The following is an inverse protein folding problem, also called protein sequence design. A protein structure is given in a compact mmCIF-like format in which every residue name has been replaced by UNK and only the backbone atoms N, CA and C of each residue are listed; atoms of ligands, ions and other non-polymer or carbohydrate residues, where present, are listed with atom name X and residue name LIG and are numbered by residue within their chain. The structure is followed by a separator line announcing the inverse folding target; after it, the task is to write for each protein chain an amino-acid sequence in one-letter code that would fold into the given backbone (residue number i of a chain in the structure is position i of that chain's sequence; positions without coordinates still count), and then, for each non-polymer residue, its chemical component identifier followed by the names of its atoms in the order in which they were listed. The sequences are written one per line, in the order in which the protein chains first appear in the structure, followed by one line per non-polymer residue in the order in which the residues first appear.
data_IF_653739251593
#
_entry.id   IF_653739251593
#
_cell.length_a   1.000
_cell.length_b   1.000
_cell.length_c   1.000
_cell.angle_alpha   90.00
_cell.angle_beta   90.00
_cell.angle_gamma   90.00
#
_symmetry.space_group_name_H-M   'P 1'
#
loop_
_entity.id
_entity.type
_entity.pdbx_description
1 polymer ?
#
# COMPACT_ATOMS: atom_id res chain seq x y z
N UNK A 1 17.18 0.41 -9.10
CA UNK A 1 16.02 -0.80 -9.43
C UNK A 1 14.88 0.41 -9.69
N UNK A 2 14.82 0.18 -11.61
CA UNK A 2 13.40 0.65 -12.01
C UNK A 2 12.27 0.31 -12.53
N UNK A 3 11.19 0.25 -12.59
CA UNK A 3 9.87 -0.36 -13.03
C UNK A 3 10.10 0.09 -14.50
N UNK A 4 9.79 -0.28 -14.94
CA UNK A 4 9.76 -0.61 -16.73
C UNK A 4 8.24 -0.42 -17.02
N UNK A 5 7.43 -1.51 -16.62
CA UNK A 5 5.67 -1.37 -16.71
C UNK A 5 5.15 -1.95 -15.77
N UNK A 6 3.73 -1.22 -15.48
CA UNK A 6 2.97 -1.80 -15.08
C UNK A 6 1.80 -1.69 -15.26
N UNK A 7 1.20 -3.15 -14.75
CA UNK A 7 -0.02 -3.30 -15.03
C UNK A 7 -1.20 -3.88 -14.23
N UNK A 8 -2.00 -2.84 -13.71
CA UNK A 8 -3.22 -3.12 -12.80
C UNK A 8 -4.45 -3.48 -13.18
N UNK A 9 -5.31 -4.38 -12.69
CA UNK A 9 -6.38 -4.95 -12.45
C UNK A 9 -7.17 -4.67 -11.27
N UNK A 10 -8.21 -4.11 -11.36
CA UNK A 10 -9.40 -4.27 -10.46
C UNK A 10 -8.91 -3.68 -9.04
N UNK A 11 -7.74 -3.27 -8.52
CA UNK A 11 -7.14 -2.17 -7.51
C UNK A 11 -8.29 -0.95 -7.07
N UNK A 12 -9.11 -0.84 -6.59
CA UNK A 12 -10.19 -0.20 -6.35
C UNK A 12 -10.82 0.36 -7.78
N UNK A 13 -11.28 -0.98 -8.92
CA UNK A 13 -11.73 -0.91 -9.91
C UNK A 13 -10.72 -0.29 -11.01
N UNK A 14 -9.39 -0.16 -10.40
CA UNK A 14 -8.87 0.61 -11.99
C UNK A 14 -8.78 -0.50 -12.64
N UNK A 15 -8.36 -0.33 -13.70
CA UNK A 15 -7.95 -1.17 -15.02
C UNK A 15 -6.67 0.05 -16.27
N UNK A 16 -5.24 -0.36 -15.71
CA UNK A 16 -4.26 0.29 -16.42
C UNK A 16 -3.12 -0.80 -16.72
N UNK A 17 -3.01 -0.66 -18.29
CA UNK A 17 -1.52 -1.12 -18.42
C UNK A 17 -0.49 0.11 -19.18
N UNK A 18 0.48 0.25 -18.60
CA UNK A 18 1.56 1.41 -18.93
C UNK A 18 2.97 1.05 -18.27
N UNK A 19 3.37 1.28 -19.66
CA UNK A 19 5.09 1.58 -19.71
C UNK A 19 5.46 3.10 -18.76
N UNK A 20 6.46 2.70 -17.92
CA UNK A 20 6.87 4.06 -16.71
C UNK A 20 8.20 4.41 -17.62
N UNK A 21 8.41 5.73 -17.90
CA UNK A 21 10.01 6.45 -18.30
C UNK A 21 10.62 6.73 -17.01
N UNK A 22 11.87 7.01 -16.64
CA UNK A 22 12.62 7.95 -15.68
C UNK A 22 11.36 8.89 -14.96
N UNK A 23 10.71 9.67 -15.45
CA UNK A 23 9.92 10.48 -14.81
C UNK A 23 8.97 9.92 -15.47
N UNK A 24 7.56 10.19 -14.78
CA UNK A 24 6.00 9.74 -15.14
C UNK A 24 5.71 11.24 -14.33
N UNK A 25 4.07 11.84 -15.23
CA UNK A 25 3.40 12.96 -14.81
C UNK A 25 2.05 12.13 -15.34
N UNK A 26 1.26 12.27 -13.79
CA UNK A 26 -0.34 11.52 -13.87
C UNK A 26 -0.85 12.93 -13.65
N UNK A 27 -1.92 12.91 -14.35
CA UNK A 27 -2.91 13.92 -14.61
C UNK A 27 -4.09 13.59 -14.72
N UNK A 28 -5.27 14.20 -14.43
CA UNK A 28 -6.42 14.23 -14.48
C UNK A 28 -7.43 14.51 -13.68
N UNK A 29 -8.84 14.22 -13.74
CA UNK A 29 -9.71 15.32 -12.97
C UNK A 29 -9.27 14.30 -11.53
N UNK A 30 -10.24 15.26 -10.48
CA UNK A 30 -10.64 14.60 -9.16
C UNK A 30 -11.41 13.50 -9.51
N UNK A 31 -11.03 12.51 -8.52
CA UNK A 31 -11.94 11.15 -8.90
C UNK A 31 -11.46 10.01 -10.01
N UNK A 32 -10.41 10.43 -10.70
CA UNK A 32 -9.89 9.74 -11.99
C UNK A 32 -8.97 8.65 -11.45
N UNK A 33 -9.00 8.20 -10.46
CA UNK A 33 -8.02 7.02 -10.24
C UNK A 33 -6.62 7.59 -9.80
N UNK A 34 -6.12 8.66 -10.45
CA UNK A 34 -4.52 8.86 -9.89
C UNK A 34 -4.27 8.66 -8.56
N UNK A 35 -4.35 8.66 -7.16
CA UNK A 35 -4.21 8.12 -6.36
C UNK A 35 -4.04 6.33 -5.75
N UNK A 36 -4.98 5.76 -6.59
CA UNK A 36 -5.30 4.51 -6.48
C UNK A 36 -4.03 3.61 -7.65
N UNK A 37 -3.95 4.28 -8.56
CA UNK A 37 -2.52 3.68 -9.29
C UNK A 37 -1.48 4.11 -8.87
N UNK A 38 -1.25 5.27 -7.58
CA UNK A 38 0.22 5.29 -7.14
C UNK A 38 -0.17 4.34 -5.80
N UNK A 39 -1.11 4.13 -5.22
CA UNK A 39 -1.40 3.18 -4.27
C UNK A 39 -1.11 1.57 -4.74
N UNK A 40 -1.61 1.18 -5.73
CA UNK A 40 -1.45 -0.20 -6.46
C UNK A 40 -0.21 -0.70 -6.64
N UNK A 41 0.46 0.77 -7.24
CA UNK A 41 2.34 0.21 -6.91
C UNK A 41 2.87 0.08 -5.91
N UNK A 42 2.49 1.16 -4.79
CA UNK A 42 3.16 1.42 -3.77
C UNK A 42 2.69 -0.17 -2.83
N UNK A 43 1.26 -0.71 -2.65
CA UNK A 43 0.93 -1.49 -1.78
C UNK A 43 1.77 -2.83 -2.32
N UNK A 44 1.88 -2.97 -4.01
CA UNK A 44 2.39 -4.13 -4.58
C UNK A 44 4.31 -4.47 -4.01
N UNK A 45 4.35 -2.92 -4.06
CA UNK A 45 6.07 -3.26 -4.27
C UNK A 45 6.16 -2.93 -2.71
N UNK A 46 4.92 -3.05 -1.30
CA UNK A 46 5.15 -3.10 0.17
C UNK A 46 5.75 -4.65 0.46
N UNK A 47 5.08 -5.37 -0.19
CA UNK A 47 5.04 -6.31 -0.21
C UNK A 47 6.40 -7.36 -0.88
N UNK A 48 6.99 -7.16 -1.90
CA UNK A 48 7.39 -7.36 -2.86
C UNK A 48 9.34 -6.71 -2.37
N UNK A 49 9.14 -5.98 -0.95
CA UNK A 49 10.29 -5.44 -0.04
C UNK A 49 10.79 -6.38 0.76
N UNK A 50 12.80 -5.94 1.08
CA UNK A 50 12.96 -6.42 2.43
C UNK A 50 12.78 -6.08 3.55
N UNK A 51 12.07 -4.50 3.44
CA UNK A 51 11.82 -4.05 4.99
C UNK A 51 11.02 -4.84 5.68
N UNK A 52 11.65 -4.54 7.37
CA UNK A 52 10.79 -5.28 8.72
C UNK A 52 9.14 -5.59 8.64
N UNK A 53 8.80 -5.91 8.72
CA UNK A 53 7.24 -5.97 9.19
C UNK A 53 6.66 -4.77 10.16
N UNK A 54 7.12 -4.31 10.97
CA UNK A 54 7.06 -2.79 11.53
C UNK A 54 6.88 -1.90 10.66
N UNK A 55 7.85 -2.26 9.92
CA UNK A 55 7.95 -0.96 8.44
C UNK A 55 6.41 -1.18 7.42
N UNK A 56 6.53 -2.21 6.99
CA UNK A 56 5.57 -2.91 6.80
C UNK A 56 3.95 -2.28 7.01
N UNK A 57 3.73 -2.71 8.32
CA UNK A 57 2.42 -2.15 9.45
C UNK A 57 2.44 -0.97 9.46
N UNK A 58 3.17 0.15 9.66
CA UNK A 58 3.34 1.72 9.28
C UNK A 58 2.91 2.15 7.97
N UNK A 59 3.75 1.56 6.62
CA UNK A 59 3.34 1.79 5.58
C UNK A 59 2.19 1.66 4.96
N UNK A 60 1.37 0.79 5.99
CA UNK A 60 -0.14 0.04 5.06
C UNK A 60 -0.73 0.89 6.08
N UNK A 61 -0.58 1.14 7.12
CA UNK A 61 -1.62 2.39 8.19
C UNK A 61 -1.49 3.84 7.74
N UNK A 62 0.02 4.20 6.81
CA UNK A 62 0.10 5.12 6.25
C UNK A 62 -1.00 5.49 4.93
N UNK A 63 -1.08 4.33 4.56
CA UNK A 63 -1.67 4.89 2.81
C UNK A 63 -3.00 4.50 2.81
N UNK A 64 -4.02 3.55 4.01
CA UNK A 64 -4.91 3.54 4.59
C UNK A 64 -5.61 4.83 5.44
N UNK A 65 -4.85 5.33 6.20
CA UNK A 65 -5.29 6.56 6.86
C UNK A 65 -5.10 8.00 5.85
N UNK A 66 -4.69 7.63 4.26
CA UNK A 66 -4.32 8.96 3.51
C UNK A 66 -5.51 9.17 3.09
N UNK A 67 -6.76 8.49 2.69
CA UNK A 67 -8.17 8.30 2.73
C UNK A 67 -9.09 9.07 3.70
N UNK A 68 -8.35 9.25 5.02
CA UNK A 68 -9.39 9.82 6.46
C UNK A 68 -10.23 8.82 7.20
N UNK A 69 -10.72 7.62 6.42
CA UNK A 69 -11.13 6.72 7.14
C UNK A 69 -10.69 5.22 7.11
N UNK A 70 -9.67 4.91 7.82
CA UNK A 70 -9.08 3.33 7.30
C UNK A 70 -9.97 1.88 6.76
N UNK A 71 -10.79 2.01 7.77
CA UNK A 71 -12.58 1.17 8.04
C UNK A 71 -13.05 1.42 5.88
N UNK A 72 -13.26 2.32 5.40
CA UNK A 72 -13.45 2.62 4.25
C UNK A 72 -12.71 2.51 3.05
N UNK A 73 -11.31 2.82 3.32
CA UNK A 73 -10.15 2.85 2.01
C UNK A 73 -9.67 1.18 2.17
N UNK A 74 -10.00 0.42 3.26
CA UNK A 74 -9.85 -1.17 3.17
C UNK A 74 -11.11 -1.76 2.38
N UNK A 75 -12.25 -1.64 3.28
CA UNK A 75 -13.86 -2.15 2.66
C UNK A 75 -13.51 -1.72 0.70
N UNK A 76 -12.90 -0.43 0.29
CA UNK A 76 -13.15 -0.12 -1.10
C UNK A 76 -11.69 -0.84 -1.86
N UNK A 77 -10.89 -1.56 -1.43
CA UNK A 77 -9.72 -2.44 -2.17
C UNK A 77 -10.71 -3.54 -2.51
N UNK A 78 -10.58 -4.00 -3.63
CA UNK A 78 -11.27 -5.54 -4.18
C UNK A 78 -10.21 -6.25 -4.67
N UNK A 79 -10.12 -7.46 -5.48
CA UNK A 79 -9.85 -8.25 -5.71
C UNK A 79 -8.66 -7.82 -7.12
N UNK A 80 -7.40 -7.69 -6.75
CA UNK A 80 -6.73 -7.24 -7.47
C UNK A 80 -5.29 -7.54 -7.90
N UNK A 81 -4.97 -7.87 -8.93
CA UNK A 81 -4.03 -7.83 -9.44
C UNK A 81 -2.31 -6.53 -9.94
N UNK A 82 -1.81 -6.24 -9.73
CA UNK A 82 -1.25 -5.50 -9.70
C UNK A 82 0.47 -6.07 -10.56
N UNK A 83 0.99 -6.38 -11.68
CA UNK A 83 1.85 -6.85 -12.47
C UNK A 83 3.23 -5.59 -12.30
N UNK A 84 4.01 -5.64 -11.77
CA UNK A 84 5.53 -4.80 -12.36
C UNK A 84 6.33 -5.61 -12.46
N UNK A 85 6.82 -4.96 -13.86
CA UNK A 85 7.38 -5.98 -14.79
C UNK A 85 7.36 -7.40 -14.69
N UNK A 86 8.09 -8.69 -14.62
CA UNK A 86 8.11 -9.70 -14.44
C UNK A 86 7.37 -10.39 -13.14
N UNK A 87 7.27 -9.36 -12.23
CA UNK A 87 6.54 -9.97 -10.53
C UNK A 87 5.02 -9.34 -10.53
N UNK A 88 4.00 -10.28 -10.27
CA UNK A 88 2.35 -10.60 -10.16
C UNK A 88 2.57 -10.30 -8.79
N UNK A 89 1.94 -9.36 -8.15
CA UNK A 89 1.29 -9.01 -6.75
C UNK A 89 -0.40 -9.54 -6.91
N UNK A 90 -0.94 -10.17 -6.05
CA UNK A 90 -2.87 -10.42 -6.25
C UNK A 90 -3.28 -10.28 -4.66
N UNK A 91 -4.32 -9.21 -4.69
CA UNK A 91 -4.81 -8.78 -3.47
C UNK A 91 -5.94 -9.66 -3.76
N UNK A 92 -6.39 -10.69 -3.13
CA UNK A 92 -7.74 -11.72 -2.73
C UNK A 92 -8.45 -11.23 -1.62
N UNK A 93 -9.70 -10.50 -1.99
CA UNK A 93 -10.78 -10.25 -0.73
C UNK A 93 -11.03 -11.34 -0.42
N UNK A 94 -10.87 -11.78 0.89
CA UNK A 94 -11.60 -12.83 1.55
C UNK A 94 -12.77 -12.47 2.02
N UNK A 95 -12.91 -11.41 2.83
CA UNK A 95 -13.93 -10.75 3.52
C UNK A 95 -13.57 -9.46 3.43
N UNK A 96 -15.51 -8.82 3.81
CA UNK A 96 -14.89 -6.83 3.88
C UNK A 96 -14.00 -6.49 5.06
N UNK A 97 -13.30 -7.64 5.84
CA UNK A 97 -12.02 -7.03 6.48
C UNK A 97 -11.08 -7.97 6.83
N UNK A 98 -10.86 -8.88 5.69
CA UNK A 98 -9.62 -9.62 5.35
C UNK A 98 -9.08 -9.68 3.81
N UNK A 99 -7.78 -9.45 3.37
CA UNK A 99 -7.25 -9.49 2.39
C UNK A 99 -6.14 -10.61 2.46
N UNK A 100 -5.87 -11.57 1.88
CA UNK A 100 -4.81 -12.49 1.36
C UNK A 100 -3.81 -12.13 0.05
N UNK A 101 -2.50 -11.54 0.23
CA UNK A 101 -1.38 -11.02 -0.37
C UNK A 101 -0.91 -12.26 -0.78
N UNK A 102 -0.55 -12.44 -2.47
CA UNK A 102 0.36 -13.22 -2.64
C UNK A 102 0.97 -12.26 -3.92
N UNK A 103 2.28 -13.48 -4.15
CA UNK A 103 3.19 -13.29 -5.22
C UNK A 103 3.80 -14.22 -6.00
N UNK A 104 3.71 -14.12 -7.29
CA UNK A 104 3.62 -15.12 -8.15
C UNK A 104 2.79 -16.59 -7.69
N UNK A 105 1.50 -16.48 -7.20
CA UNK A 105 0.71 -17.48 -6.73
C UNK A 105 0.94 -18.38 -5.56
N UNK A 106 2.21 -17.80 -4.59
CA UNK A 106 2.07 -17.98 -3.45
C UNK A 106 1.83 -16.80 -2.07
N UNK A 107 1.03 -17.62 -1.65
CA UNK A 107 0.32 -16.67 -0.15
C UNK A 107 2.00 -16.00 1.02
N UNK A 108 1.93 -14.85 0.26
CA UNK A 108 3.22 -13.96 1.38
C UNK A 108 2.59 -13.22 2.49
N UNK A 109 1.78 -12.69 2.60
CA UNK A 109 0.83 -11.94 3.88
C UNK A 109 -0.39 -12.40 3.84
N UNK A 110 -1.04 -11.84 4.67
CA UNK A 110 -3.03 -11.76 5.18
C UNK A 110 -2.81 -10.51 6.48
N UNK A 111 -3.71 -9.35 5.41
CA UNK A 111 -3.88 -8.29 5.98
C UNK A 111 -5.61 -7.98 6.60
N UNK A 112 -5.40 -7.67 8.02
CA UNK A 112 -6.88 -8.00 8.41
C UNK A 112 -7.30 -6.56 9.33
N UNK A 113 -8.19 -6.70 8.86
CA UNK A 113 -8.99 -5.21 9.93
C UNK A 113 -9.83 -5.64 11.12
N UNK A 114 -9.15 -5.07 12.12
CA UNK A 114 -9.59 -5.23 13.66
C UNK A 114 -10.20 -4.04 13.86
N UNK A 115 -11.31 -4.15 14.68
CA UNK A 115 -11.51 -2.91 15.66
C UNK A 115 -11.33 -2.95 17.15
N UNK A 116 -10.71 -2.50 17.55
CA UNK A 116 -10.57 -2.05 19.25
C UNK A 116 -11.32 -0.82 19.71
N UNK A 117 -11.71 -0.65 20.86
CA UNK A 117 -12.20 0.41 21.56
C UNK A 117 -10.97 1.05 22.08
N UNK A 118 -11.11 2.56 21.53
CA UNK A 118 -9.30 3.65 22.27
C UNK A 118 -10.66 4.28 23.46
N UNK A 119 -10.38 4.19 24.28
CA UNK A 119 -10.63 4.81 25.91
C UNK A 119 -9.17 5.72 26.29
N UNK A 120 -9.40 6.94 26.01
CA UNK A 120 -8.53 7.74 26.04
C UNK A 120 -9.60 9.44 27.47
N UNK A 121 -8.96 10.16 28.31
CA UNK A 121 -9.84 10.82 29.39
C UNK A 121 -10.95 11.42 28.83
N UNK A 122 -10.93 12.04 26.77
CA UNK A 122 -11.75 12.61 26.45
C UNK A 122 -12.41 11.94 25.00
N UNK A 123 -11.98 11.02 24.95
CA UNK A 123 -12.59 10.38 23.20
C UNK A 123 -12.66 8.88 24.15
N UNK A 124 -14.05 8.03 23.55
CA UNK A 124 -14.48 7.25 23.61
C UNK A 124 -14.81 6.96 21.98
N UNK A 125 -14.44 5.74 21.35
CA UNK A 125 -15.16 5.44 20.17
C UNK A 125 -14.19 4.04 19.75
N UNK A 126 -14.75 3.34 18.24
CA UNK A 126 -14.06 2.26 17.48
C UNK A 126 -12.86 2.86 17.13
N UNK A 127 -11.96 1.65 17.57
CA UNK A 127 -10.53 1.95 16.68
C UNK A 127 -10.77 1.25 15.23
N UNK A 128 -10.32 1.71 14.49
CA UNK A 128 -10.16 0.16 13.21
C UNK A 128 -8.50 0.35 13.51
N UNK A 129 -7.62 -0.66 12.98
CA UNK A 129 -6.58 -0.49 12.80
C UNK A 129 -6.03 -2.17 12.07
N UNK A 130 -5.17 -2.20 10.76
CA UNK A 130 -4.99 -3.06 9.91
C UNK A 130 -3.93 -3.86 10.81
N UNK A 131 -3.78 -4.71 10.60
CA UNK A 131 -3.06 -5.99 11.06
C UNK A 131 -2.47 -6.76 9.80
N UNK A 132 -0.62 -6.52 9.59
CA UNK A 132 -0.10 -7.15 8.87
C UNK A 132 0.43 -8.76 9.43
N UNK A 133 0.04 -9.62 8.81
CA UNK A 133 0.86 -10.70 8.84
C UNK A 133 1.62 -11.83 7.69
N UNK A 134 2.93 -11.06 8.12
CA UNK A 134 3.96 -11.86 6.87
C UNK A 134 3.83 -13.34 7.03
N UNK A 135 4.10 -14.25 6.42
CA UNK A 135 3.87 -15.70 6.19
C UNK A 135 5.97 -15.88 5.45
N UNK A 136 5.85 -15.10 4.43
CA UNK A 136 7.40 -14.89 3.91
C UNK A 136 7.00 -13.98 2.70
N UNK A 137 8.40 -13.83 2.55
CA UNK A 137 8.84 -12.86 1.76
C UNK A 137 9.81 -13.43 0.80
N UNK A 138 9.17 -13.09 -0.24
CA UNK A 138 9.76 -13.44 -2.19
C UNK A 138 9.56 -12.36 -2.96
N UNK A 139 10.76 -12.55 -4.23
CA UNK A 139 10.44 -11.28 -5.44
C UNK A 139 10.47 -9.71 -4.71
N UNK A 140 12.07 -10.32 -3.12
CA UNK A 140 12.49 -9.12 -2.82
C UNK A 140 13.35 -8.11 -4.21
N UNK A 141 12.41 -6.94 -4.56
CA UNK A 141 12.99 -6.36 -5.53
C UNK A 141 12.87 -4.88 -5.64
N UNK A 142 11.93 -4.57 -4.78
CA UNK A 142 11.40 -3.07 -5.22
C UNK A 142 11.33 -2.25 -3.53
N UNK A 143 11.73 -1.40 -3.33
CA UNK A 143 12.01 -0.31 -2.05
C UNK A 143 10.48 0.49 -2.25
N UNK A 144 9.56 0.35 -1.43
CA UNK A 144 8.04 1.07 -1.47
C UNK A 144 8.68 2.51 -1.11
N UNK A 145 8.38 3.46 -1.41
CA UNK A 145 8.42 4.49 -1.28
C UNK A 145 7.49 5.48 -1.92
N UNK A 146 6.72 6.08 -1.03
CA UNK A 146 5.04 7.11 -1.41
C UNK A 146 5.13 8.06 -0.86
N UNK A 147 5.54 9.39 -1.63
CA UNK A 147 5.48 10.64 -0.67
C UNK A 147 4.25 11.33 -1.53
N UNK A 148 3.49 11.75 -0.70
CA UNK A 148 2.46 12.70 -1.33
C UNK A 148 2.30 14.26 -0.45
N UNK A 149 1.92 15.29 -0.67
CA UNK A 149 1.42 16.21 -0.19
C UNK A 149 0.41 16.45 0.04
N UNK A 150 -0.28 15.32 -0.20
CA UNK A 150 -1.84 15.54 0.67
C UNK A 150 -1.71 14.27 1.95
N UNK A 151 -1.17 14.18 1.99
CA UNK A 151 -1.21 13.25 3.32
C UNK A 151 -0.15 13.50 4.28
N UNK A 152 0.18 14.62 4.30
CA UNK A 152 1.19 15.42 5.75
C UNK A 152 0.61 16.22 6.48
N UNK A 153 -0.76 15.59 7.77
CA UNK A 153 -1.08 16.08 8.10
C UNK A 153 -0.31 16.47 9.20
N UNK A 154 1.23 16.45 9.56
CA UNK A 154 1.76 16.62 10.54
C UNK A 154 3.20 17.39 9.55
N UNK A 155 2.34 18.33 8.73
CA UNK A 155 3.76 19.65 7.77
C UNK A 155 5.31 18.61 7.90
N UNK A 156 5.39 17.22 8.10
CA UNK A 156 6.84 16.93 8.37
C UNK A 156 7.50 15.70 7.32
N UNK A 157 7.75 16.40 6.04
CA UNK A 157 8.48 15.37 4.81
C UNK A 157 9.53 14.95 5.51
N UNK A 158 10.78 15.35 6.29
CA UNK A 158 12.02 15.04 6.89
C UNK A 158 11.48 13.43 7.64
N UNK A 159 10.65 13.39 8.21
CA UNK A 159 10.23 11.85 8.75
C UNK A 159 10.34 10.73 7.39
N UNK A 160 9.76 11.20 6.53
CA UNK A 160 9.15 10.10 5.36
C UNK A 160 10.98 9.76 4.52
N UNK A 161 11.77 11.00 4.34
CA UNK A 161 13.39 11.16 3.86
C UNK A 161 13.76 10.22 4.65
N UNK A 162 13.65 10.41 6.44
CA UNK A 162 14.67 9.78 6.70
C UNK A 162 14.92 8.40 7.14
N UNK A 163 13.03 7.77 6.86
CA UNK A 163 13.19 6.04 6.24
C UNK A 163 13.66 5.49 4.99
N UNK A 164 13.58 6.95 4.56
CA UNK A 164 14.22 6.20 2.57
C UNK A 164 15.56 6.45 2.71
N UNK A 165 16.28 7.21 3.52
CA UNK A 165 17.48 7.59 3.77
C UNK A 165 18.23 5.97 4.54
N UNK A 166 17.70 5.65 5.83
CA UNK A 166 18.31 4.51 6.44
C UNK A 166 18.77 3.59 5.27
N UNK A 167 17.82 3.24 3.93
CA UNK A 167 18.42 2.29 3.07
C UNK A 167 19.58 2.42 2.52
N UNK A 168 20.22 3.87 1.95
CA UNK A 168 21.69 4.06 1.18
C UNK A 168 22.66 3.71 2.17
N UNK A 169 22.41 3.68 3.20
CA UNK A 169 24.03 2.95 4.27
C UNK A 169 24.15 1.64 5.02
N UNK A 170 22.95 0.71 4.35
CA UNK A 170 23.47 -0.75 4.39
C UNK A 170 23.31 -1.34 2.44
#
# INVERSE_FOLDING_TARGET
MNISEVDVEGFRGLKIATRLKRINIVVGENGSGKTSFLESIFMSTLFQSDINDNDIYTFLIYILNSRGDILSAFSTLSDSKVRIDDVITQFKKIDPYSIDVEINNEKVAEIRVKSGILTTETLSGPLFLPIVRIIKKIGIKYSPLYISTFFDSSGNPERIYSIAKRKKEK
#
